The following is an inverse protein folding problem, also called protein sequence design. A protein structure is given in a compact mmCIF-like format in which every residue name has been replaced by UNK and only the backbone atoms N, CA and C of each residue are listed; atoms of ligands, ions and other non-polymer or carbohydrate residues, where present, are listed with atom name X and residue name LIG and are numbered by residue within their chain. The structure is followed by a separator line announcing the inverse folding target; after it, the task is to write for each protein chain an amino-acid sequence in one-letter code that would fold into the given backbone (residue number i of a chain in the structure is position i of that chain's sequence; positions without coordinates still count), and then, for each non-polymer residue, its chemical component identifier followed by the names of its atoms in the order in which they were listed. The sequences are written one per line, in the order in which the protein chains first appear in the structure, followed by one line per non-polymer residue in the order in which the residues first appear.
data_IF_105659953286
#
_entry.id   IF_105659953286
#
_cell.length_a   1.000
_cell.length_b   1.000
_cell.length_c   1.000
_cell.angle_alpha   90.00
_cell.angle_beta   90.00
_cell.angle_gamma   90.00
#
_symmetry.space_group_name_H-M   'P 1'
#
loop_
_entity.id
_entity.type
_entity.pdbx_description
1 polymer ?
#
# COMPACT_ATOMS: atom_id res chain seq x y z
N UNK A 1 1.28 8.74 -22.21
CA UNK A 1 0.15 7.85 -22.23
C UNK A 1 0.20 6.62 -21.42
N UNK A 2 1.76 5.14 -22.34
CA UNK A 2 1.36 4.39 -21.50
C UNK A 2 2.15 4.46 -20.44
N UNK A 3 2.71 4.94 -19.77
CA UNK A 3 3.26 4.91 -18.84
C UNK A 3 2.26 5.66 -17.22
N UNK A 4 1.48 6.29 -17.61
CA UNK A 4 0.62 6.41 -16.89
C UNK A 4 -0.86 5.59 -16.21
N UNK A 5 -0.95 4.50 -17.29
CA UNK A 5 -1.77 3.69 -17.26
C UNK A 5 -0.95 2.59 -16.24
N UNK A 6 0.13 2.38 -16.40
CA UNK A 6 0.96 1.55 -15.91
C UNK A 6 1.23 2.17 -14.52
N UNK A 7 1.66 3.41 -14.32
CA UNK A 7 1.19 3.82 -12.60
C UNK A 7 0.13 3.75 -11.72
N UNK A 8 -1.23 4.00 -12.64
CA UNK A 8 -2.35 3.30 -12.28
C UNK A 8 -2.36 2.40 -12.04
N UNK A 9 -2.19 1.26 -12.88
CA UNK A 9 -2.61 -0.29 -12.20
C UNK A 9 -1.58 -0.62 -10.93
N UNK A 10 0.04 0.16 -11.10
CA UNK A 10 0.74 -0.41 -9.94
C UNK A 10 -0.15 0.35 -8.23
N UNK A 11 -0.82 1.98 -8.44
CA UNK A 11 -1.24 2.19 -7.63
C UNK A 11 -2.59 1.48 -6.92
N UNK A 12 -3.61 0.82 -7.76
CA UNK A 12 -4.37 -0.23 -7.81
C UNK A 12 -4.16 -0.89 -6.78
N UNK A 13 -2.80 -1.84 -7.54
CA UNK A 13 -2.57 -3.02 -6.65
C UNK A 13 -2.06 -2.61 -5.50
N UNK A 14 -1.18 -1.86 -5.53
CA UNK A 14 -0.51 -0.93 -3.83
C UNK A 14 -2.10 -0.99 -2.97
N UNK A 15 -3.06 -0.39 -3.51
CA UNK A 15 -4.46 0.19 -2.62
C UNK A 15 -5.13 -1.51 -2.09
N UNK A 16 -5.35 -2.74 -2.82
CA UNK A 16 -5.88 -3.68 -2.85
C UNK A 16 -4.91 -3.98 -1.69
N UNK A 17 -3.54 -4.18 -1.45
CA UNK A 17 -2.70 -5.05 -0.56
C UNK A 17 -2.83 -4.29 0.79
N UNK A 18 -3.05 -2.57 0.74
CA UNK A 18 -3.70 -2.13 1.85
C UNK A 18 -5.19 -1.84 2.51
N UNK A 19 -5.92 -2.48 1.49
CA UNK A 19 -7.80 -2.14 1.70
C UNK A 19 -7.95 -3.40 3.33
N UNK A 20 -6.70 -4.35 3.82
CA UNK A 20 -7.23 -4.97 4.97
C UNK A 20 -7.34 -4.09 6.09
N UNK A 21 -5.57 -3.04 6.25
CA UNK A 21 -5.31 -2.28 7.18
C UNK A 21 -5.92 -0.82 7.40
N UNK A 22 -6.74 -0.75 6.05
CA UNK A 22 -8.02 0.26 5.93
C UNK A 22 -8.99 0.25 6.52
N UNK A 23 -9.38 -1.03 6.88
CA UNK A 23 -10.79 -1.45 7.34
C UNK A 23 -10.65 -0.62 8.86
N UNK A 24 -12.07 -0.23 9.55
CA UNK A 24 -12.38 0.33 10.58
C UNK A 24 -12.35 -0.58 11.47
N UNK A 25 -12.34 -0.25 13.02
CA UNK A 25 -12.43 -0.96 14.00
C UNK A 25 -11.31 -2.16 14.28
N UNK A 26 -10.12 -1.81 13.75
CA UNK A 26 -8.91 -2.81 13.55
C UNK A 26 -8.20 -2.31 15.17
N UNK A 27 -7.80 -3.26 16.05
CA UNK A 27 -6.71 -3.25 17.15
C UNK A 27 -5.52 -3.23 16.58
N UNK A 28 -4.89 -3.28 17.24
CA UNK A 28 -3.13 -3.12 16.99
C UNK A 28 -2.74 -4.73 16.80
N UNK A 29 -3.63 -5.94 18.01
CA UNK A 29 -2.84 -6.78 17.22
C UNK A 29 -3.22 -7.34 15.86
N UNK A 30 -4.51 -7.13 15.58
CA UNK A 30 -5.17 -7.60 14.49
C UNK A 30 -4.26 -6.64 13.46
N UNK A 31 -3.63 -5.38 13.46
CA UNK A 31 -2.82 -4.65 12.66
C UNK A 31 -1.81 -5.54 12.04
N UNK A 32 -1.05 -5.71 13.43
CA UNK A 32 0.27 -6.90 13.49
C UNK A 32 0.07 -7.52 12.62
N UNK A 33 -0.96 -8.56 12.95
CA UNK A 33 -0.79 -9.96 12.23
C UNK A 33 -1.01 -9.53 10.91
N UNK A 34 -2.04 -8.44 10.62
CA UNK A 34 -2.29 -8.41 9.11
C UNK A 34 -1.21 -7.74 8.25
N UNK A 35 -0.28 -6.91 8.88
CA UNK A 35 1.01 -6.34 8.39
C UNK A 35 2.09 -7.51 8.09
N UNK A 36 2.17 -8.58 9.02
CA UNK A 36 2.95 -10.00 8.77
C UNK A 36 2.42 -10.53 7.37
N UNK A 37 1.12 -10.79 7.36
CA UNK A 37 0.69 -11.49 6.63
C UNK A 37 0.67 -10.90 5.45
N UNK A 38 0.83 -9.86 5.24
CA UNK A 38 0.77 -8.99 3.72
C UNK A 38 2.61 -9.10 3.65
N UNK A 39 3.26 -8.76 4.44
CA UNK A 39 4.80 -8.96 3.97
C UNK A 39 5.45 -10.17 3.80
N UNK A 40 4.32 -11.35 4.48
CA UNK A 40 4.61 -13.07 4.02
C UNK A 40 4.01 -13.48 2.45
N UNK A 41 2.82 -13.18 2.44
CA UNK A 41 2.47 -13.03 0.49
C UNK A 41 2.79 -12.33 -0.31
N UNK A 42 3.54 -11.54 -0.16
CA UNK A 42 4.11 -10.00 -1.32
C UNK A 42 5.50 -9.99 -1.10
N UNK A 43 6.61 -10.62 -0.60
CA UNK A 43 7.84 -10.59 -0.13
C UNK A 43 8.25 -9.23 0.54
N UNK A 44 7.20 -8.12 0.39
CA UNK A 44 7.32 -6.30 1.10
C UNK A 44 7.86 -6.46 2.08
N UNK A 45 8.55 -5.46 2.42
CA UNK A 45 9.11 -5.42 3.47
C UNK A 45 8.08 -4.64 5.05
N UNK A 46 8.15 -4.78 6.14
CA UNK A 46 7.28 -4.01 6.99
C UNK A 46 7.09 -2.27 6.59
N UNK A 47 8.57 -1.76 6.77
CA UNK A 47 9.05 -0.44 6.33
C UNK A 47 7.98 0.03 4.84
N UNK A 48 8.45 -0.98 3.96
CA UNK A 48 7.16 -0.33 2.45
C UNK A 48 5.90 -0.44 2.81
N UNK A 49 5.44 -1.16 3.41
CA UNK A 49 3.68 -1.14 3.77
C UNK A 49 3.58 -0.34 4.84
N UNK A 50 4.34 0.22 5.59
CA UNK A 50 4.22 1.52 6.23
C UNK A 50 4.27 2.99 5.25
N UNK A 51 5.52 2.86 4.49
CA UNK A 51 5.65 4.18 3.79
C UNK A 51 4.44 4.10 2.82
N UNK A 52 3.72 3.31 2.38
CA UNK A 52 2.79 3.37 1.23
C UNK A 52 1.21 3.81 2.02
N UNK A 53 1.16 3.28 3.09
CA UNK A 53 -0.30 3.82 3.84
C UNK A 53 -0.03 5.14 4.58
N UNK A 54 1.11 5.44 4.59
CA UNK A 54 1.72 7.24 5.18
C UNK A 54 1.09 7.79 4.11
N UNK A 55 1.56 7.11 2.67
CA UNK A 55 1.21 8.39 1.31
C UNK A 55 0.09 8.34 0.91
N UNK A 56 -0.82 7.05 0.90
CA UNK A 56 -2.36 6.80 0.84
C UNK A 56 -3.44 7.72 2.60
N UNK A 57 -2.56 7.60 2.93
CA UNK A 57 -3.09 8.35 4.54
C UNK A 57 -3.06 10.15 3.89
N UNK A 58 -1.64 10.76 3.46
CA UNK A 58 -1.46 11.96 3.36
C UNK A 58 -1.74 12.81 1.58
N UNK A 59 -2.28 11.54 1.15
CA UNK A 59 -2.47 12.24 -0.46
C UNK A 59 -3.03 11.66 -1.21
N UNK A 60 -3.58 10.25 -0.57
CA UNK A 60 -4.94 9.61 -1.26
C UNK A 60 -4.46 8.39 -1.98
N UNK A 61 -4.87 8.11 -3.48
CA UNK A 61 -4.61 7.04 -4.49
C UNK A 61 -3.14 7.37 -5.14
N UNK A 62 -3.28 9.09 -5.13
CA UNK A 62 -1.98 9.72 -6.10
C UNK A 62 -0.64 9.50 -5.30
N UNK A 63 -0.79 9.18 -3.80
CA UNK A 63 0.68 8.64 -2.92
C UNK A 63 1.12 7.46 -3.43
N UNK A 64 0.12 6.53 -4.11
CA UNK A 64 0.62 5.18 -4.11
C UNK A 64 1.65 4.89 -5.52
N UNK A 65 1.32 6.17 -6.43
CA UNK A 65 1.10 6.11 -7.62
C UNK A 65 3.10 5.95 -7.38
N UNK A 66 3.75 5.15 -8.79
CA UNK A 66 5.37 5.01 -8.46
C UNK A 66 6.09 6.61 -8.87
N UNK A 67 7.06 6.80 -7.91
CA UNK A 67 7.55 7.82 -8.50
C UNK A 67 8.15 7.22 -9.40
N UNK A 68 8.52 8.37 -10.69
CA UNK A 68 9.28 7.92 -11.81
C UNK A 68 10.53 7.86 -12.03
N UNK A 69 11.48 6.63 -11.82
CA UNK A 69 13.05 6.85 -11.64
C UNK A 69 13.44 8.25 -12.38
N UNK A 70 13.56 9.33 -11.64
CA UNK A 70 14.89 10.32 -11.76
C UNK A 70 16.00 10.24 -12.39
#
# INVERSE_FOLDING_TARGET
MKDQQKAEEIAAQRVQLLSPLLADGLDVAKIREIKKNICQQTGLSERTLRRYLAQYRAVGFGGLKPKGKG
#
